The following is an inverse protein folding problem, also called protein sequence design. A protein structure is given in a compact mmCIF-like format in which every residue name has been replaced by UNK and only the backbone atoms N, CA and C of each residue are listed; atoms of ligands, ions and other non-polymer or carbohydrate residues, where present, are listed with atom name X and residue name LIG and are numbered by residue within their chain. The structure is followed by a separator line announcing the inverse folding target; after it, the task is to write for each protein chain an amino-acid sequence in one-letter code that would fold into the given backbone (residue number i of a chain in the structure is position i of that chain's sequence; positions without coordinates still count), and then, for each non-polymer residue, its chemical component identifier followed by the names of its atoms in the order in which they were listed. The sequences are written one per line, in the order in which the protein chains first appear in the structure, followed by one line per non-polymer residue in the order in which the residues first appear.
data_IF_202687524268
#
_entry.id   IF_202687524268
#
_cell.length_a   1.000
_cell.length_b   1.000
_cell.length_c   1.000
_cell.angle_alpha   90.00
_cell.angle_beta   90.00
_cell.angle_gamma   90.00
#
_symmetry.space_group_name_H-M   'P 1'
#
loop_
_entity.id
_entity.type
_entity.pdbx_description
1 polymer ?
#
# COMPACT_ATOMS: atom_id res chain seq x y z
N UNK A 1 14.18 -14.24 -4.86
CA UNK A 1 14.08 -13.83 -6.01
C UNK A 1 12.87 -13.14 -6.12
N UNK A 2 12.51 -12.08 -5.92
CA UNK A 2 11.30 -10.74 -7.00
C UNK A 2 11.06 -11.69 -8.31
N UNK A 3 9.78 -11.74 -8.53
CA UNK A 3 9.35 -12.07 -9.64
C UNK A 3 9.12 -10.41 -10.70
N UNK A 4 10.25 -10.13 -10.87
CA UNK A 4 10.23 -8.88 -12.17
C UNK A 4 9.30 -8.96 -13.53
N UNK A 5 8.76 -10.01 -13.82
CA UNK A 5 7.96 -9.78 -14.66
C UNK A 5 7.13 -9.10 -14.98
N UNK A 6 7.07 -8.34 -15.97
CA UNK A 6 6.05 -7.32 -16.14
C UNK A 6 6.57 -5.77 -15.70
N UNK A 7 7.46 -5.58 -14.60
CA UNK A 7 8.10 -4.40 -14.01
C UNK A 7 8.94 -3.87 -14.88
N UNK A 8 8.47 -2.35 -15.53
CA UNK A 8 9.80 -1.78 -16.38
C UNK A 8 10.47 -1.03 -16.25
N UNK A 9 11.72 -0.42 -16.61
CA UNK A 9 12.76 -0.02 -16.49
C UNK A 9 12.53 1.11 -15.52
N UNK A 10 11.58 2.15 -15.52
CA UNK A 10 11.09 3.59 -15.06
C UNK A 10 10.65 2.91 -13.82
N UNK A 11 10.58 2.27 -13.17
CA UNK A 11 9.61 1.78 -11.69
C UNK A 11 10.59 1.49 -11.00
N UNK A 12 10.72 2.20 -9.72
CA UNK A 12 11.86 2.29 -8.60
C UNK A 12 10.87 1.22 -7.68
N UNK A 13 12.21 1.01 -6.63
CA UNK A 13 12.22 0.15 -4.95
C UNK A 13 12.31 0.84 -4.24
N UNK A 14 12.15 1.68 -2.70
CA UNK A 14 12.91 2.10 -1.47
C UNK A 14 12.73 0.46 0.13
N UNK A 15 13.97 0.88 -0.02
CA UNK A 15 14.26 0.06 1.23
C UNK A 15 14.63 0.67 2.68
N UNK A 16 14.41 0.88 3.45
CA UNK A 16 14.45 1.53 4.55
C UNK A 16 13.91 0.38 5.68
N UNK A 17 15.59 0.42 6.65
CA UNK A 17 15.53 -0.65 7.56
C UNK A 17 15.31 0.63 9.15
N UNK A 18 14.52 0.15 9.90
CA UNK A 18 13.63 1.04 10.96
C UNK A 18 14.89 1.04 12.11
N UNK A 19 15.60 1.91 12.78
CA UNK A 19 16.19 1.74 14.28
C UNK A 19 15.36 1.05 15.11
N UNK A 20 16.09 1.17 16.29
CA UNK A 20 15.62 0.55 17.58
C UNK A 20 14.30 1.30 17.95
N UNK A 21 13.74 2.26 18.05
CA UNK A 21 13.29 3.33 18.59
C UNK A 21 12.12 3.39 17.62
N UNK A 22 11.80 3.43 15.98
CA UNK A 22 10.98 3.53 15.47
C UNK A 22 10.57 2.08 15.22
N UNK A 23 11.10 0.70 15.12
CA UNK A 23 10.60 -0.42 15.38
C UNK A 23 9.75 -0.64 16.52
N UNK A 24 10.20 -0.08 17.35
CA UNK A 24 9.38 -0.46 18.73
C UNK A 24 8.04 0.51 18.99
N UNK A 25 8.23 1.51 18.95
CA UNK A 25 7.73 3.05 18.86
C UNK A 25 6.79 3.40 17.84
N UNK A 26 6.99 3.49 16.79
CA UNK A 26 6.55 4.03 15.66
C UNK A 26 5.66 3.15 14.40
N UNK A 27 4.90 3.56 13.76
CA UNK A 27 4.24 3.03 11.76
C UNK A 27 5.72 3.30 11.41
N UNK A 28 6.21 2.18 10.63
CA UNK A 28 7.19 2.41 9.42
C UNK A 28 6.66 2.11 8.39
N UNK A 29 7.31 2.58 7.34
CA UNK A 29 7.39 1.69 6.18
C UNK A 29 9.13 1.22 5.37
N UNK A 30 9.08 0.09 5.73
CA UNK A 30 10.43 -0.60 5.22
C UNK A 30 10.05 -0.89 4.00
N UNK A 31 9.57 -1.00 2.99
CA UNK A 31 9.64 -0.60 1.62
C UNK A 31 8.55 0.04 1.04
N UNK A 32 9.02 0.18 -0.03
CA UNK A 32 7.80 1.01 -1.41
C UNK A 32 8.31 0.83 -2.59
N UNK A 33 7.37 1.41 -3.29
CA UNK A 33 7.86 1.74 -4.83
C UNK A 33 6.75 2.44 -5.58
N UNK A 34 7.19 2.75 -6.84
CA UNK A 34 6.50 3.66 -7.68
C UNK A 34 6.70 2.36 -9.42
N UNK A 35 6.10 1.86 -9.33
CA UNK A 35 5.81 1.11 -10.21
C UNK A 35 4.53 1.14 -11.79
N UNK A 36 5.81 1.00 -12.78
CA UNK A 36 5.29 1.04 -14.44
C UNK A 36 5.54 -0.35 -14.61
N UNK A 37 4.30 -1.40 -15.12
CA UNK A 37 3.56 -2.09 -15.28
C UNK A 37 3.08 -2.71 -16.61
N UNK A 38 3.70 -3.75 -17.68
CA UNK A 38 2.53 -4.61 -18.48
C UNK A 38 1.60 -5.18 -17.89
N UNK A 39 1.17 -5.88 -18.90
CA UNK A 39 -0.16 -6.95 -18.49
C UNK A 39 0.51 -8.34 -18.05
N UNK A 40 1.58 -8.36 -17.84
CA UNK A 40 2.86 -9.59 -17.44
C UNK A 40 2.53 -9.72 -16.06
N UNK A 41 2.51 -8.61 -15.48
CA UNK A 41 2.90 -8.04 -13.96
C UNK A 41 1.74 -9.20 -13.47
N UNK A 42 1.98 -9.59 -12.40
CA UNK A 42 1.48 -10.45 -11.08
C UNK A 42 2.17 -10.48 -10.15
N UNK A 43 1.65 -10.80 -8.87
CA UNK A 43 2.16 -11.24 -7.69
C UNK A 43 1.33 -12.21 -7.19
N UNK A 44 1.70 -12.92 -6.17
CA UNK A 44 1.27 -14.53 -5.44
C UNK A 44 2.16 -14.49 -4.32
N UNK A 45 1.32 -14.68 -2.80
CA UNK A 45 1.57 -14.82 -1.60
C UNK A 45 0.97 -15.30 -1.00
N UNK A 46 1.57 -16.39 -0.47
CA UNK A 46 0.55 -17.02 0.76
C UNK A 46 0.44 -16.39 2.26
N UNK A 47 1.94 -15.44 2.51
CA UNK A 47 2.43 -15.08 3.99
C UNK A 47 3.57 -14.40 3.75
N UNK A 48 3.42 -12.97 4.46
CA UNK A 48 4.36 -11.76 4.66
C UNK A 48 4.06 -11.58 5.78
N UNK A 49 4.45 -11.33 7.01
CA UNK A 49 4.49 -10.71 7.95
C UNK A 49 4.50 -8.96 8.16
N UNK A 50 3.32 -8.44 6.87
CA UNK A 50 3.74 -6.91 6.83
C UNK A 50 2.11 -6.41 6.55
N UNK A 51 1.51 -5.49 6.52
CA UNK A 51 0.67 -4.85 6.05
C UNK A 51 1.04 -4.03 4.53
N UNK A 52 0.12 -3.77 4.27
CA UNK A 52 0.41 -3.26 2.34
C UNK A 52 -0.91 -2.58 1.83
N UNK A 53 -0.37 -1.34 1.77
CA UNK A 53 -1.52 -0.74 0.30
C UNK A 53 -0.75 -0.37 -1.29
N UNK A 54 -1.98 -0.37 -2.24
CA UNK A 54 -1.43 -0.04 -3.25
C UNK A 54 -2.54 0.97 -3.56
N UNK A 55 -1.54 2.00 -4.68
CA UNK A 55 -2.58 3.05 -5.17
C UNK A 55 -2.48 2.68 -6.57
N UNK A 56 -3.66 2.49 -7.67
CA UNK A 56 -3.84 2.42 -8.57
C UNK A 56 -3.58 3.98 -9.25
N UNK A 57 -2.80 4.24 -10.08
CA UNK A 57 -2.35 5.98 -10.98
C UNK A 57 -3.16 5.38 -11.91
N UNK A 58 -2.89 4.34 -12.78
CA UNK A 58 -3.32 4.06 -14.16
C UNK A 58 -3.79 2.88 -14.00
N UNK A 59 -4.37 2.45 -15.09
CA UNK A 59 -5.19 0.78 -15.72
C UNK A 59 -5.60 0.42 -14.97
N UNK A 60 -5.80 -0.65 -15.06
CA UNK A 60 -6.85 -1.96 -13.84
C UNK A 60 -5.92 -3.07 -13.40
N UNK A 61 -6.32 -3.34 -11.79
CA UNK A 61 -5.24 -4.71 -11.19
C UNK A 61 -6.42 -5.72 -10.69
N UNK A 62 -6.23 -6.74 -11.17
CA UNK A 62 -7.56 -7.56 -10.62
C UNK A 62 -6.50 -8.57 -8.91
N UNK A 63 -7.30 -8.09 -8.29
CA UNK A 63 -7.36 -8.84 -6.82
C UNK A 63 -8.24 -9.44 -6.64
N UNK A 64 -7.04 -10.92 -5.61
CA UNK A 64 -7.49 -11.78 -5.19
C UNK A 64 -7.60 -11.79 -3.75
N UNK A 65 -8.30 -11.77 -2.65
CA UNK A 65 -8.08 -11.61 -1.42
C UNK A 65 -9.39 -12.07 -0.09
N UNK A 66 -9.28 -12.69 0.53
CA UNK A 66 -10.19 -13.28 1.52
C UNK A 66 -11.36 -13.64 0.37
N UNK A 67 -11.16 -14.82 -0.47
CA UNK A 67 -12.06 -15.42 -0.95
C UNK A 67 -12.96 -14.62 -2.06
N UNK A 68 -12.33 -13.83 -2.43
CA UNK A 68 -13.25 -12.81 -3.55
C UNK A 68 -11.80 -11.95 -4.68
N UNK A 69 -12.70 -12.18 -5.61
CA UNK A 69 -11.67 -11.56 -6.44
C UNK A 69 -12.23 -10.55 -7.70
N UNK A 70 -11.59 -8.84 -7.20
CA UNK A 70 -12.29 -8.08 -7.50
C UNK A 70 -11.17 -6.77 -8.51
N UNK A 71 -11.71 -5.93 -9.23
CA UNK A 71 -11.01 -4.75 -10.08
C UNK A 71 -11.00 -3.55 -9.41
N UNK A 72 -9.93 -3.55 -9.41
CA UNK A 72 -9.51 -1.79 -9.11
C UNK A 72 -8.42 -1.33 -9.86
N UNK A 73 -9.34 0.05 -10.19
CA UNK A 73 -9.26 1.16 -11.45
C UNK A 73 -8.30 1.84 -10.76
N UNK A 74 -8.16 3.25 -11.66
CA UNK A 74 -8.00 4.54 -11.19
C UNK A 74 -8.58 5.15 -9.98
N UNK A 75 -7.69 5.77 -8.97
CA UNK A 75 -8.14 6.16 -7.72
C UNK A 75 -8.52 5.09 -6.62
N UNK A 76 -8.42 4.44 -7.04
CA UNK A 76 -8.96 3.39 -5.84
C UNK A 76 -7.27 2.76 -5.08
N UNK A 77 -7.43 2.71 -3.63
CA UNK A 77 -6.48 2.18 -2.34
C UNK A 77 -6.83 0.88 -2.36
N UNK A 78 -5.90 -0.38 -2.27
CA UNK A 78 -6.20 -1.91 -2.12
C UNK A 78 -5.45 -1.55 -0.30
N UNK A 79 -6.20 -2.19 0.54
CA UNK A 79 -5.44 -2.51 1.71
C UNK A 79 -5.41 -3.81 1.61
N UNK A 80 -4.30 -4.56 1.88
CA UNK A 80 -4.10 -6.24 2.95
C UNK A 80 -3.19 -6.26 3.63
N UNK A 81 -3.92 -7.41 4.85
CA UNK A 81 -2.78 -7.90 5.56
C UNK A 81 -2.39 -9.14 4.74
N UNK A 82 -0.97 -8.95 4.59
CA UNK A 82 -0.28 -9.70 3.86
C UNK A 82 -0.20 -11.04 4.53
N UNK A 83 -0.33 -11.08 5.27
CA UNK A 83 -0.32 -12.48 6.52
C UNK A 83 -1.29 -13.07 6.27
N UNK A 84 -2.33 -12.96 5.33
CA UNK A 84 -3.54 -13.74 4.79
C UNK A 84 -2.88 -14.20 3.25
N UNK A 85 -3.05 -15.32 2.51
CA UNK A 85 -2.80 -15.33 1.00
C UNK A 85 -3.96 -13.98 0.39
N UNK A 86 -3.04 -13.69 -0.84
CA UNK A 86 -2.89 -12.77 -0.96
C UNK A 86 -2.77 -13.11 -2.63
N UNK A 87 -3.28 -12.29 -3.89
CA UNK A 87 -2.50 -12.03 -5.24
C UNK A 87 -3.18 -11.13 -5.91
N UNK A 88 -2.32 -10.77 -6.82
CA UNK A 88 -2.78 -9.42 -7.96
C UNK A 88 -2.35 -9.49 -8.90
N UNK A 89 -3.06 -9.38 -10.18
CA UNK A 89 -2.07 -9.01 -11.57
C UNK A 89 -2.91 -7.83 -12.26
N UNK A 90 -2.00 -7.44 -13.43
CA UNK A 90 -1.91 -6.53 -14.32
C UNK A 90 -3.33 -6.67 -15.57
N UNK A 91 -4.12 -5.69 -15.37
CA UNK A 91 -5.31 -6.84 -16.76
C UNK A 91 -4.84 -5.85 -17.76
N UNK A 92 -4.46 -4.51 -17.71
CA UNK A 92 -4.00 -4.00 -18.74
C UNK A 92 -2.71 -3.46 -18.63
N UNK A 93 -1.52 -2.41 -18.72
CA UNK A 93 -0.50 -1.93 -18.33
C UNK A 93 -1.19 -0.50 -17.06
N UNK A 94 -0.38 -0.87 -16.51
CA UNK A 94 -0.49 0.15 -15.04
C UNK A 94 0.44 0.79 -14.56
N UNK A 95 -0.09 1.84 -13.58
CA UNK A 95 0.92 2.30 -13.27
C UNK A 95 0.21 2.65 -11.35
N UNK A 96 0.95 2.48 -10.73
CA UNK A 96 0.82 2.33 -9.20
C UNK A 96 2.00 2.59 -8.34
N UNK A 97 1.47 3.25 -7.18
CA UNK A 97 2.37 3.41 -5.91
C UNK A 97 1.72 2.04 -4.56
N UNK A 98 3.28 1.92 -4.07
CA UNK A 98 2.50 1.03 -3.41
C UNK A 98 3.90 0.77 -2.03
N UNK A 99 3.40 1.12 -1.23
CA UNK A 99 4.19 1.12 0.85
C UNK A 99 3.82 -0.13 1.31
N UNK A 100 4.62 -1.28 1.78
CA UNK A 100 4.57 -1.97 3.14
C UNK A 100 4.22 -1.09 4.69
N UNK A 101 3.79 -1.25 5.69
CA UNK A 101 3.79 -0.74 6.93
C UNK A 101 3.20 -1.32 7.90
N UNK A 102 3.94 -1.17 9.30
CA UNK A 102 3.81 -1.87 10.24
C UNK A 102 4.20 -1.03 11.54
N UNK A 103 3.77 -1.93 12.74
CA UNK A 103 4.26 -0.90 13.67
C UNK A 103 2.61 -0.35 14.52
N UNK A 104 2.70 -0.14 16.05
CA UNK A 104 1.64 0.66 16.07
C UNK A 104 0.70 -0.30 16.20
N UNK A 105 -0.84 0.69 15.74
CA UNK A 105 -2.08 -0.06 15.37
C UNK A 105 -2.06 -0.50 13.39
N UNK A 106 -1.26 -0.90 13.34
CA UNK A 106 -1.48 -0.95 12.04
C UNK A 106 -2.34 -2.45 11.60
N UNK A 107 -1.92 -3.13 12.34
CA UNK A 107 -2.98 -4.37 12.06
C UNK A 107 -4.34 -4.34 12.66
N UNK A 108 -4.47 -3.81 13.64
CA UNK A 108 -5.74 -3.18 14.13
C UNK A 108 -6.44 -2.22 13.27
N UNK A 109 -5.64 -1.30 12.48
CA UNK A 109 -6.54 -0.10 11.91
C UNK A 109 -6.94 -1.34 10.35
N UNK A 110 -6.04 -2.20 10.31
CA UNK A 110 -6.11 -2.94 9.07
C UNK A 110 -7.40 -3.38 8.76
N UNK A 111 -7.21 -4.32 9.91
CA UNK A 111 -8.41 -5.50 10.00
C UNK A 111 -9.75 -4.49 10.23
N UNK A 112 -10.19 -3.50 11.31
CA UNK A 112 -11.00 -2.53 11.33
C UNK A 112 -11.61 -2.36 9.88
N UNK A 113 -11.02 -1.76 9.22
CA UNK A 113 -10.66 -1.07 7.76
C UNK A 113 -11.46 -2.44 7.14
N UNK A 114 -10.97 -3.43 6.69
CA UNK A 114 -10.94 -4.52 6.03
C UNK A 114 -12.59 -5.25 6.54
N UNK A 115 -12.70 -5.01 7.54
CA UNK A 115 -14.08 -5.59 8.03
C UNK A 115 -15.26 -4.83 8.00
N UNK A 116 -14.73 -3.48 7.73
CA UNK A 116 -15.98 -2.30 7.49
C UNK A 116 -16.18 -1.87 5.99
N UNK A 117 -15.39 -1.91 5.37
CA UNK A 117 -15.24 -1.30 4.23
C UNK A 117 -14.91 -2.12 2.89
N UNK A 118 -13.94 -3.28 3.30
CA UNK A 118 -13.34 -4.14 2.42
C UNK A 118 -11.91 -3.70 2.18
N UNK A 119 -11.70 -4.46 1.04
CA UNK A 119 -9.87 -4.19 0.45
C UNK A 119 -9.66 -3.14 -0.55
N UNK A 120 -10.75 -2.89 -1.47
CA UNK A 120 -10.61 -1.98 -2.31
C UNK A 120 -11.42 -0.94 -2.14
N UNK A 121 -11.02 0.16 -1.97
CA UNK A 121 -10.94 1.49 -1.20
C UNK A 121 -11.24 2.94 -2.14
N UNK A 122 -12.05 3.38 -2.70
CA UNK A 122 -12.45 4.79 -3.44
C UNK A 122 -12.06 5.77 -2.80
N UNK A 123 -10.95 6.08 -3.13
CA UNK A 123 -10.30 6.77 -2.16
C UNK A 123 -9.58 8.28 -3.00
N UNK A 124 -10.06 7.96 -4.63
CA UNK A 124 -9.29 9.20 -5.39
C UNK A 124 -10.02 10.25 -5.25
N UNK A 125 -11.23 10.52 -4.88
CA UNK A 125 -11.86 12.10 -4.74
C UNK A 125 -11.33 12.52 -3.73
N UNK A 126 -10.78 12.08 -2.69
CA UNK A 126 -10.81 12.56 -1.26
C UNK A 126 -9.21 13.30 -1.04
N UNK A 127 -8.69 14.27 -0.95
CA UNK A 127 -8.04 14.89 -1.53
C UNK A 127 -6.89 15.04 -0.15
N UNK A 128 -7.29 14.36 1.08
CA UNK A 128 -6.41 14.45 1.98
C UNK A 128 -5.71 13.18 2.14
N UNK A 129 -6.51 12.04 1.99
CA UNK A 129 -5.94 10.64 1.21
C UNK A 129 -4.70 10.85 0.38
N UNK A 130 -4.94 11.23 -0.61
CA UNK A 130 -4.40 11.49 -1.83
C UNK A 130 -3.23 12.22 -1.59
N UNK A 131 -3.06 13.53 -0.25
CA UNK A 131 -1.83 14.33 0.42
C UNK A 131 -1.17 13.25 1.26
N UNK A 132 -2.00 12.40 1.84
CA UNK A 132 -0.94 11.61 3.17
C UNK A 132 0.27 10.42 2.02
N UNK A 133 -0.73 9.88 0.72
CA UNK A 133 0.09 9.25 0.33
C UNK A 133 1.14 9.79 -0.51
N UNK A 134 0.81 10.74 -0.64
CA UNK A 134 1.88 11.63 -1.55
C UNK A 134 3.03 12.19 -0.74
N UNK A 135 2.95 12.45 0.45
CA UNK A 135 4.04 12.20 1.31
C UNK A 135 4.92 11.36 1.82
N UNK A 136 3.86 10.08 2.28
CA UNK A 136 4.43 8.90 2.58
C UNK A 136 5.77 8.61 1.33
N UNK A 137 4.76 8.84 -0.20
CA UNK A 137 5.98 8.38 -1.17
C UNK A 137 7.28 9.08 -1.28
N UNK A 138 7.07 10.97 -1.06
CA UNK A 138 7.95 11.51 -0.96
C UNK A 138 8.78 11.18 0.16
N UNK A 139 8.62 10.59 1.33
CA UNK A 139 9.52 11.03 2.30
C UNK A 139 9.95 9.38 2.24
N UNK A 140 9.99 8.56 1.63
CA UNK A 140 11.03 7.13 1.37
C UNK A 140 11.55 7.38 0.66
N UNK A 141 11.48 8.11 -1.01
CA UNK A 141 12.36 8.87 -1.66
C UNK A 141 13.27 8.88 -0.93
N UNK A 142 13.75 9.75 0.03
CA UNK A 142 14.95 10.35 0.50
C UNK A 142 15.88 10.06 1.30
N UNK A 143 17.14 10.04 0.86
CA UNK A 143 18.27 9.40 1.67
C UNK A 143 18.02 9.00 2.86
N UNK A 144 17.70 10.18 3.68
CA UNK A 144 17.28 9.73 4.79
C UNK A 144 15.70 10.23 5.02
N UNK A 145 15.05 9.07 5.63
CA UNK A 145 13.44 9.80 5.54
C UNK A 145 13.55 10.07 7.22
N UNK A 146 12.61 11.05 7.63
CA UNK A 146 12.38 11.38 8.53
C UNK A 146 11.09 10.21 9.92
N UNK A 147 12.04 9.02 10.33
CA UNK A 147 10.61 8.23 10.81
C UNK A 147 9.47 9.38 11.17
N UNK A 148 9.54 9.82 12.35
CA UNK A 148 8.37 10.54 13.17
C UNK A 148 7.43 11.18 12.11
N UNK A 149 8.29 11.57 11.01
CA UNK A 149 6.87 12.23 10.00
C UNK A 149 5.99 11.17 9.19
N UNK A 150 7.30 9.97 8.61
CA UNK A 150 6.27 9.19 8.25
C UNK A 150 5.10 8.14 9.15
N UNK A 151 5.71 8.10 10.17
CA UNK A 151 4.63 7.92 11.45
C UNK A 151 3.22 8.34 11.66
N UNK A 152 3.66 9.67 11.68
CA UNK A 152 2.47 10.62 11.79
C UNK A 152 1.23 10.84 10.85
N UNK A 153 2.25 10.89 9.40
CA UNK A 153 1.39 10.50 8.13
C UNK A 153 0.42 9.23 7.96
N UNK A 154 1.28 8.00 8.32
CA UNK A 154 0.53 7.25 8.45
C UNK A 154 -0.60 6.85 9.60
N UNK A 155 -0.74 7.44 10.56
CA UNK A 155 -1.28 7.74 11.61
C UNK A 155 -2.67 8.15 10.73
N UNK A 156 -2.48 9.22 10.73
CA UNK A 156 -3.57 10.08 10.01
C UNK A 156 -4.19 9.26 8.52
N UNK A 157 -3.51 8.73 7.75
CA UNK A 157 -4.15 8.49 6.17
C UNK A 157 -4.93 7.14 6.98
N UNK A 158 -4.61 5.97 8.39
CA UNK A 158 -5.41 5.04 8.64
C UNK A 158 -6.58 5.75 9.74
N UNK A 159 -7.04 6.67 9.84
CA UNK A 159 -7.84 7.87 10.74
C UNK A 159 -8.48 7.89 9.69
N UNK A 160 -7.93 8.51 8.73
CA UNK A 160 -8.85 9.08 7.46
C UNK A 160 -9.50 8.03 6.85
N UNK A 161 -8.77 6.82 6.73
CA UNK A 161 -9.72 5.90 6.09
C UNK A 161 -11.15 4.99 6.51
N UNK A 162 -10.63 5.14 8.24
CA UNK A 162 -11.63 4.65 9.18
C UNK A 162 -13.03 6.02 9.17
N UNK A 163 -12.70 7.00 9.18
CA UNK A 163 -13.44 8.29 8.98
C UNK A 163 -14.57 8.85 8.06
N UNK A 164 -13.29 8.25 6.85
CA UNK A 164 -14.09 9.14 5.58
C UNK A 164 -15.28 8.05 4.80
N UNK A 165 -14.30 6.77 4.53
CA UNK A 165 -15.53 5.71 4.32
C UNK A 165 -16.33 5.57 4.72
N UNK A 166 -16.42 6.04 5.54
CA UNK A 166 -17.87 5.38 7.47
C UNK A 166 -18.86 6.46 6.76
N UNK A 167 -18.79 7.57 5.53
CA UNK A 167 -20.05 8.20 5.42
C UNK A 167 -21.04 7.37 4.61
#
# INVERSE_FOLDING_TARGET
MLNDMGILADSVRYYHDADAFTATNLYHVPHAGSYHCDETYGMQRNYLDICQMLIVDEGELSVTYRGETRTAGPGSLILLDCREPHSYHALTPIRMRWFHFAGNGSTAYTHLILNTHGFILPTGSNAEIEECVRRIMVSVHQNQPNPHIISLTINKLLVLLVLVLGE
#
